data_IF_046431923178
#
_entry.id   IF_046431923178
#
_cell.length_a   1.000
_cell.length_b   1.000
_cell.length_c   1.000
_cell.angle_alpha   90.00
_cell.angle_beta   90.00
_cell.angle_gamma   90.00
#
_symmetry.space_group_name_H-M   'P 1'
#
loop_
_entity.id
_entity.type
_entity.pdbx_description
1 polymer ?
#
# COMPACT_ATOMS: atom_id res chain seq x y z
N UNK A 1 -2.69 8.35 -20.95
CA UNK A 1 -3.77 7.69 -21.92
C UNK A 1 -3.66 6.49 -22.14
N UNK A 2 -4.40 5.56 -22.00
CA UNK A 2 -4.48 4.18 -22.02
C UNK A 2 -3.75 4.14 -23.98
N UNK A 3 -3.08 3.34 -24.40
CA UNK A 3 -2.91 3.22 -25.64
C UNK A 3 -4.21 2.96 -26.73
N UNK A 4 -5.26 2.25 -26.00
CA UNK A 4 -6.88 1.77 -26.51
C UNK A 4 -7.71 3.16 -25.89
N UNK A 5 -7.06 4.03 -26.04
CA UNK A 5 -7.58 5.20 -25.57
C UNK A 5 -8.98 5.00 -24.21
N UNK A 6 -8.50 4.08 -23.70
CA UNK A 6 -9.46 4.31 -22.38
C UNK A 6 -8.73 5.17 -21.23
N UNK A 7 -9.72 5.04 -20.03
CA UNK A 7 -9.20 5.35 -18.80
C UNK A 7 -7.53 4.52 -18.48
N UNK A 8 -6.63 5.30 -17.63
CA UNK A 8 -5.49 4.80 -17.48
C UNK A 8 -5.70 4.14 -16.40
N UNK A 9 -5.74 2.62 -16.09
CA UNK A 9 -5.54 2.15 -14.56
C UNK A 9 -4.21 1.90 -13.98
N UNK A 10 -4.14 1.76 -13.18
CA UNK A 10 -2.86 2.07 -12.09
C UNK A 10 -2.56 0.25 -11.55
N UNK A 11 -1.21 0.59 -11.85
CA UNK A 11 -1.14 -1.71 -11.26
C UNK A 11 0.09 -1.46 -9.94
N UNK A 12 -0.34 -1.88 -8.97
CA UNK A 12 0.84 -2.17 -8.00
C UNK A 12 1.00 -3.56 -7.86
N UNK A 13 2.00 -4.05 -8.20
CA UNK A 13 2.91 -5.49 -8.26
C UNK A 13 4.10 -5.50 -7.12
N UNK A 14 3.83 -6.74 -6.86
CA UNK A 14 4.71 -7.69 -6.26
C UNK A 14 5.37 -8.78 -6.50
N UNK A 15 6.54 -8.48 -7.44
CA UNK A 15 6.90 -9.74 -7.77
C UNK A 15 8.07 -10.93 -7.11
N UNK A 16 8.04 -10.76 -5.88
CA UNK A 16 8.37 -11.72 -5.30
C UNK A 16 7.73 -12.73 -4.60
N UNK A 17 6.26 -12.12 -4.31
CA UNK A 17 5.10 -13.70 -4.41
C UNK A 17 3.99 -13.59 -5.31
N UNK A 18 4.39 -12.54 -6.32
CA UNK A 18 3.21 -12.85 -7.67
C UNK A 18 2.14 -12.29 -7.14
N UNK A 19 1.89 -11.36 -6.20
CA UNK A 19 0.54 -10.49 -5.60
C UNK A 19 0.75 -9.33 -6.57
N UNK A 20 -0.45 -8.81 -7.04
CA UNK A 20 -0.84 -7.69 -7.58
C UNK A 20 -2.39 -6.98 -7.29
N UNK A 21 -2.72 -5.62 -7.36
CA UNK A 21 -3.69 -5.29 -7.58
C UNK A 21 -3.82 -4.00 -8.55
N UNK A 22 -4.93 -3.75 -9.50
CA UNK A 22 -5.12 -3.33 -10.03
C UNK A 22 -6.28 -2.46 -10.20
N UNK A 23 -6.58 -0.94 -10.37
CA UNK A 23 -7.37 -0.31 -9.86
C UNK A 23 -7.58 0.36 -11.11
N UNK A 24 -8.88 0.36 -11.64
CA UNK A 24 -9.18 0.79 -12.99
C UNK A 24 -10.55 2.25 -12.82
N UNK A 25 -10.49 3.24 -13.18
CA UNK A 25 -11.39 4.24 -12.56
C UNK A 25 -13.01 4.04 -13.20
N UNK A 26 -14.40 4.04 -12.17
CA UNK A 26 -15.38 3.83 -13.11
C UNK A 26 -15.55 4.94 -13.24
N UNK A 27 -17.18 5.37 -13.32
CA UNK A 27 -17.62 6.53 -13.33
C UNK A 27 -18.48 7.43 -12.54
N UNK A 28 -18.28 6.41 -11.59
CA UNK A 28 -18.13 7.05 -9.81
C UNK A 28 -17.16 6.62 -8.92
N UNK A 29 -16.23 6.34 -9.12
CA UNK A 29 -14.97 6.33 -8.67
C UNK A 29 -14.21 5.10 -9.00
N UNK A 30 -13.69 3.39 -8.00
CA UNK A 30 -12.75 3.00 -8.71
C UNK A 30 -13.18 1.51 -8.89
N UNK A 31 -12.83 0.83 -9.47
CA UNK A 31 -13.03 -0.74 -9.19
C UNK A 31 -11.32 -1.45 -9.02
N UNK A 32 -11.61 -2.35 -7.63
CA UNK A 32 -9.99 -2.68 -7.53
C UNK A 32 -9.87 -4.27 -7.85
N UNK A 33 -8.87 -4.95 -8.71
CA UNK A 33 -8.80 -6.17 -8.76
C UNK A 33 -7.68 -6.63 -8.31
N UNK A 34 -7.68 -8.07 -7.45
CA UNK A 34 -6.34 -8.48 -7.17
C UNK A 34 -6.46 -9.68 -6.59
N UNK A 35 -5.43 -10.36 -7.10
CA UNK A 35 -5.05 -11.73 -6.61
C UNK A 35 -3.01 -12.05 -6.27
N UNK A 36 -2.93 -12.86 -6.15
CA UNK A 36 -2.01 -13.72 -5.21
C UNK A 36 -1.73 -13.78 -3.77
N UNK A 37 -0.53 -14.33 -3.06
CA UNK A 37 -0.79 -14.57 -1.68
C UNK A 37 -1.15 -13.16 -0.87
N UNK A 38 -0.46 -12.02 -1.27
CA UNK A 38 -0.83 -10.94 -0.34
C UNK A 38 -1.87 -9.71 -1.29
N UNK A 39 -2.66 -9.38 -0.66
CA UNK A 39 -4.24 -8.85 -0.81
C UNK A 39 -3.30 -6.96 -0.90
N UNK A 40 -2.84 -7.17 -1.91
CA UNK A 40 -2.06 -5.53 -1.87
C UNK A 40 -3.10 -4.30 -1.81
N UNK A 41 -4.16 -4.38 -2.00
CA UNK A 41 -5.07 -3.06 -1.79
C UNK A 41 -5.68 -3.05 -0.41
N UNK A 42 -5.73 -4.20 0.04
CA UNK A 42 -6.86 -4.48 1.49
C UNK A 42 -5.61 -4.31 1.96
N UNK A 43 -4.18 -4.20 2.09
CA UNK A 43 -3.13 -3.52 3.12
C UNK A 43 -2.95 -2.34 2.85
N UNK A 44 -3.30 -2.02 1.98
CA UNK A 44 -2.75 -0.40 1.54
C UNK A 44 -3.93 0.63 2.18
N UNK A 45 -5.44 -0.17 1.84
CA UNK A 45 -6.80 0.44 2.79
C UNK A 45 -6.19 0.52 4.48
N UNK A 46 -5.94 -1.08 5.05
CA UNK A 46 -5.16 -0.70 6.23
C UNK A 46 -4.18 -0.15 6.76
N UNK A 47 -3.57 0.52 6.10
CA UNK A 47 -2.76 1.23 6.40
C UNK A 47 -2.99 2.34 6.51
N UNK A 48 -3.68 2.94 5.54
CA UNK A 48 -4.24 4.50 5.27
C UNK A 48 -5.23 5.09 6.38
N UNK A 49 -6.13 3.79 6.41
CA UNK A 49 -7.49 3.76 7.82
C UNK A 49 -6.27 3.80 9.53
N UNK A 50 -5.26 2.86 9.69
CA UNK A 50 -4.43 3.45 10.35
C UNK A 50 -3.95 4.66 10.67
N UNK A 51 -3.47 5.62 9.55
CA UNK A 51 -2.56 6.48 9.74
C UNK A 51 -3.86 7.72 10.14
N UNK A 52 -5.16 7.30 9.33
CA UNK A 52 -6.41 8.54 9.42
C UNK A 52 -6.64 8.09 11.26
N UNK A 53 -6.44 7.15 11.87
CA UNK A 53 -7.24 7.13 13.05
C UNK A 53 -5.97 7.33 13.87
N UNK A 54 -4.53 7.51 13.30
CA UNK A 54 -4.05 8.65 14.44
C UNK A 54 -3.53 9.73 13.98
N UNK A 55 -4.59 10.72 13.15
CA UNK A 55 -4.91 12.05 13.23
C UNK A 55 -3.82 12.56 12.23
N UNK A 56 -4.05 11.63 10.92
CA UNK A 56 -3.09 11.78 9.66
C UNK A 56 -2.00 12.44 9.59
N UNK A 57 -1.16 12.13 10.48
CA UNK A 57 0.07 12.88 10.38
C UNK A 57 0.80 13.55 9.63
N UNK A 58 2.13 14.74 9.26
CA UNK A 58 2.64 14.72 8.33
C UNK A 58 4.01 13.67 7.98
N UNK A 59 4.68 13.17 7.01
CA UNK A 59 5.57 12.71 6.65
C UNK A 59 6.67 12.32 7.89
N UNK A 60 7.08 13.40 8.60
CA UNK A 60 7.76 13.36 9.32
C UNK A 60 7.54 12.27 10.61
N UNK A 61 6.56 12.32 10.89
CA UNK A 61 5.69 11.02 12.10
C UNK A 61 6.36 9.77 11.36
N UNK A 62 6.36 9.25 10.34
CA UNK A 62 7.27 8.18 10.31
C UNK A 62 8.59 8.16 10.34
N UNK A 63 8.98 6.73 10.51
CA UNK A 63 10.39 6.24 10.51
C UNK A 63 10.88 4.82 10.08
N UNK A 64 11.72 4.10 9.95
CA UNK A 64 12.17 3.43 9.73
C UNK A 64 12.80 2.59 10.52
N UNK A 65 12.97 1.48 10.93
CA UNK A 65 13.38 0.36 11.52
C UNK A 65 14.66 -0.80 10.69
N UNK A 66 15.50 -1.05 11.01
CA UNK A 66 16.48 -1.95 10.14
C UNK A 66 16.50 -2.51 10.64
N UNK A 67 16.76 -3.85 10.57
CA UNK A 67 17.64 -4.80 11.18
C UNK A 67 18.14 -5.86 10.43
N UNK A 68 19.40 -6.67 11.04
CA UNK A 68 19.84 -7.98 9.96
C UNK A 68 18.37 -8.95 9.27
N UNK A 69 17.54 -9.10 9.75
CA UNK A 69 16.55 -9.87 9.02
C UNK A 69 15.32 -9.28 9.03
N UNK A 70 15.30 -8.00 9.33
CA UNK A 70 13.56 -6.95 8.74
C UNK A 70 14.12 -5.64 8.95
N UNK A 71 13.07 -5.10 8.02
CA UNK A 71 12.96 -3.56 7.50
C UNK A 71 11.47 -3.70 8.15
N UNK A 72 11.02 -2.08 8.89
CA UNK A 72 9.38 -2.00 9.03
C UNK A 72 9.60 -0.18 9.16
N UNK A 73 8.37 0.02 8.22
CA UNK A 73 7.84 1.74 8.38
C UNK A 73 7.27 1.59 9.76
N UNK A 74 7.56 2.46 10.89
CA UNK A 74 6.27 2.84 11.62
C UNK A 74 5.88 4.48 11.34
N UNK A 75 4.80 4.27 12.50
CA UNK A 75 3.78 5.52 12.85
C UNK A 75 3.92 6.39 13.91
N UNK A 76 4.54 7.60 14.23
CA UNK A 76 4.79 8.13 15.45
C UNK A 76 6.37 7.57 16.38
N UNK A 77 6.60 6.70 16.58
CA UNK A 77 7.62 5.94 17.62
C UNK A 77 7.87 4.11 16.55
N UNK A 78 8.95 3.65 17.12
CA UNK A 78 9.10 2.41 16.64
C UNK A 78 8.58 1.22 17.30
N UNK A 79 7.42 1.18 18.52
CA UNK A 79 6.72 0.55 19.32
C UNK A 79 5.19 0.99 18.92
N UNK A 80 4.86 1.85 17.75
CA UNK A 80 3.57 2.35 17.25
C UNK A 80 3.13 1.29 16.02
N UNK A 81 1.92 1.74 15.23
CA UNK A 81 1.74 1.22 14.21
C UNK A 81 2.98 0.41 13.02
N UNK A 82 3.31 0.04 12.71
CA UNK A 82 4.13 -0.54 11.60
C UNK A 82 4.16 -1.45 11.13
N UNK A 83 4.61 -1.64 9.76
CA UNK A 83 4.46 -2.14 8.36
C UNK A 83 5.84 -2.62 7.87
N UNK A 84 6.03 -4.34 7.80
CA UNK A 84 6.92 -5.12 7.72
C UNK A 84 6.88 -4.55 6.33
N UNK A 85 8.46 -4.39 5.57
CA UNK A 85 8.78 -4.42 4.25
C UNK A 85 9.75 -6.15 4.21
N UNK A 86 8.70 -6.49 3.25
CA UNK A 86 9.22 -7.80 2.87
C UNK A 86 10.25 -7.76 1.78
N UNK A 87 11.66 -8.02 1.42
CA UNK A 87 12.25 -8.58 0.64
C UNK A 87 11.47 -9.15 -0.36
#
# INVERSE_FOLDING_TARGET
MALDGGPVSTFLLDSVTDSFAVLAPTENGWQVRQAGPRRLWDAIESAVATWEEYGSPNTAAFGVTVARDQQAVWLGNPNGPRWPLHP
#
